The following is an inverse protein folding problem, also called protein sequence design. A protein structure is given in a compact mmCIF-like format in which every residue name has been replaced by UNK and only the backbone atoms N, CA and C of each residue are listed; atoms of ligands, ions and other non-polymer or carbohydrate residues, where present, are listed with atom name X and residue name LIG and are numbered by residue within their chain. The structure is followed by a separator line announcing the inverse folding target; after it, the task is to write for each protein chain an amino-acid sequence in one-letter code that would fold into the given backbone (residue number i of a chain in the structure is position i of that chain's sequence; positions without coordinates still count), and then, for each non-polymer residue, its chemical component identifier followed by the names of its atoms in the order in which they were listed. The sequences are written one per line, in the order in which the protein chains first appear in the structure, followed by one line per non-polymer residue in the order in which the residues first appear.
data_IF_314453889229
#
_entry.id   IF_314453889229
#
_cell.length_a   1.000
_cell.length_b   1.000
_cell.length_c   1.000
_cell.angle_alpha   90.00
_cell.angle_beta   90.00
_cell.angle_gamma   90.00
#
_symmetry.space_group_name_H-M   'P 1'
#
loop_
_entity.id
_entity.type
_entity.pdbx_description
1 polymer ?
#
# COMPACT_ATOMS: atom_id res chain seq x y z
N UNK A 1 -7.23 27.07 13.51
CA UNK A 1 -7.26 26.12 14.65
C UNK A 1 -6.59 24.75 14.68
N UNK A 2 -5.35 24.83 15.44
CA UNK A 2 -4.53 23.45 14.95
C UNK A 2 -4.81 22.18 15.95
N UNK A 3 -5.50 21.36 15.39
CA UNK A 3 -5.72 20.30 16.06
C UNK A 3 -4.60 19.32 17.13
N UNK A 4 -4.58 19.77 18.37
CA UNK A 4 -3.61 18.76 19.02
C UNK A 4 -4.01 17.07 18.56
N UNK A 5 -3.04 16.08 18.06
CA UNK A 5 -3.24 15.02 17.92
C UNK A 5 -2.24 14.23 18.71
N UNK A 6 -2.11 14.58 20.08
CA UNK A 6 -1.85 13.82 21.15
C UNK A 6 -2.83 12.96 21.66
N UNK A 7 -3.80 12.63 20.65
CA UNK A 7 -4.60 11.39 20.53
C UNK A 7 -4.19 10.28 20.23
N UNK A 8 -3.82 8.81 21.42
CA UNK A 8 -3.88 7.52 21.56
C UNK A 8 -4.68 7.07 19.61
N UNK A 9 -3.71 6.77 18.95
CA UNK A 9 -3.87 6.48 17.63
C UNK A 9 -4.95 4.92 17.90
N UNK A 10 -6.03 5.48 17.57
CA UNK A 10 -6.82 3.73 17.59
C UNK A 10 -6.51 3.33 16.02
N UNK A 11 -5.78 2.74 16.32
CA UNK A 11 -5.20 1.48 15.20
C UNK A 11 -6.27 0.35 15.27
N UNK A 12 -7.22 0.47 14.20
CA UNK A 12 -8.30 -0.29 14.09
C UNK A 12 -7.41 -2.57 14.02
N UNK A 13 -8.60 -3.17 14.49
CA UNK A 13 -7.87 -4.47 14.59
C UNK A 13 -7.14 -4.91 13.17
N UNK A 14 -7.19 -4.20 12.13
CA UNK A 14 -6.76 -4.39 10.73
C UNK A 14 -6.14 -3.62 10.40
N UNK A 15 -5.32 -2.69 11.36
CA UNK A 15 -4.12 -1.86 10.92
C UNK A 15 -3.37 -2.08 12.34
N UNK A 16 -2.29 -1.77 11.63
CA UNK A 16 -0.98 -2.29 13.19
C UNK A 16 0.10 -1.27 13.33
N UNK A 17 0.82 -1.12 14.03
CA UNK A 17 1.91 -0.31 13.91
C UNK A 17 2.75 -0.92 14.19
N UNK A 18 3.99 -1.74 13.04
CA UNK A 18 4.89 -2.49 13.27
C UNK A 18 6.08 -1.79 13.83
N UNK A 19 6.61 -0.70 13.29
CA UNK A 19 7.83 -0.39 14.39
C UNK A 19 7.65 0.82 13.98
N UNK A 20 8.53 2.15 14.73
CA UNK A 20 8.72 3.75 14.72
C UNK A 20 10.24 3.73 14.49
N UNK A 21 10.64 5.07 13.70
CA UNK A 21 12.03 4.72 13.81
C UNK A 21 12.07 6.66 13.93
N UNK A 22 13.67 7.14 14.10
CA UNK A 22 12.92 9.09 14.01
C UNK A 22 12.76 9.70 13.10
N UNK A 23 12.55 8.75 11.38
CA UNK A 23 12.01 9.19 10.03
C UNK A 23 11.41 8.95 9.49
N UNK A 24 11.04 7.11 10.00
CA UNK A 24 9.70 5.96 9.25
C UNK A 24 8.90 5.69 10.58
N UNK A 25 7.80 4.91 9.85
CA UNK A 25 7.09 4.97 10.45
C UNK A 25 6.56 3.01 9.57
N UNK A 26 6.23 1.93 10.21
CA UNK A 26 5.67 1.17 9.43
C UNK A 26 4.45 0.66 10.19
N UNK A 27 3.54 0.19 9.36
CA UNK A 27 2.11 -0.04 9.52
C UNK A 27 1.95 -1.60 8.71
N UNK A 28 1.26 -2.70 9.29
CA UNK A 28 0.64 -3.62 8.38
C UNK A 28 -0.50 -3.60 8.27
N UNK A 29 -1.39 -3.55 7.51
CA UNK A 29 -2.38 -3.34 7.06
C UNK A 29 -2.89 -5.17 6.79
N UNK A 30 -3.82 -5.44 7.65
CA UNK A 30 -4.26 -6.92 7.56
C UNK A 30 -5.32 -7.37 6.77
N UNK A 31 -5.44 -8.00 5.65
CA UNK A 31 -6.97 -8.35 4.99
C UNK A 31 -7.72 -8.90 5.61
N UNK A 32 -8.75 -9.02 5.18
CA UNK A 32 -10.20 -9.86 6.09
C UNK A 32 -10.15 -11.38 5.84
N UNK A 33 -9.21 -11.10 5.01
CA UNK A 33 -9.48 -12.92 4.28
C UNK A 33 -8.58 -13.87 4.90
N UNK A 34 -8.16 -13.80 6.11
CA UNK A 34 -7.82 -14.73 6.95
C UNK A 34 -6.44 -15.41 6.40
N UNK A 35 -5.67 -15.14 5.43
CA UNK A 35 -4.49 -15.18 4.69
C UNK A 35 -3.28 -14.29 4.28
N UNK A 36 -2.36 -14.71 5.22
CA UNK A 36 -1.25 -13.63 5.43
C UNK A 36 -0.51 -13.16 4.16
N UNK A 37 -0.73 -13.63 3.40
CA UNK A 37 0.11 -13.53 2.11
C UNK A 37 -0.17 -12.00 1.50
N UNK A 38 -2.12 -11.65 2.04
CA UNK A 38 -2.93 -10.82 1.34
C UNK A 38 -2.26 -9.19 2.43
N UNK A 39 -1.41 -9.18 3.47
CA UNK A 39 -1.26 -8.41 3.78
C UNK A 39 -0.29 -7.14 3.30
N UNK A 40 -0.67 -6.12 3.61
CA UNK A 40 0.25 -4.97 2.90
C UNK A 40 1.24 -4.08 4.23
N UNK A 41 2.49 -4.40 4.17
CA UNK A 41 2.99 -3.39 5.12
C UNK A 41 3.26 -2.23 3.99
N UNK A 42 2.91 -1.07 4.87
CA UNK A 42 3.14 0.48 4.69
C UNK A 42 3.94 1.05 5.30
N UNK A 43 4.99 1.34 4.52
CA UNK A 43 5.99 2.38 5.59
C UNK A 43 6.09 4.10 4.78
N UNK A 44 5.80 4.05 6.03
CA UNK A 44 6.06 6.17 5.84
C UNK A 44 7.22 7.07 6.20
N UNK A 45 8.29 7.31 5.57
CA UNK A 45 9.88 7.81 5.44
C UNK A 45 9.72 8.91 4.90
N UNK A 46 10.31 10.23 6.05
CA UNK A 46 10.54 11.30 5.94
C UNK A 46 11.96 11.67 5.37
N UNK A 47 12.59 11.68 4.15
CA UNK A 47 13.98 12.07 3.77
C UNK A 47 14.43 13.72 4.33
N UNK A 48 14.87 13.72 5.13
CA UNK A 48 15.48 14.93 5.08
C UNK A 48 16.37 15.76 4.84
N UNK A 49 16.89 14.45 3.86
CA UNK A 49 18.05 15.25 3.24
C UNK A 49 17.45 16.00 1.68
N UNK A 50 16.30 15.76 0.96
CA UNK A 50 15.54 15.86 0.16
C UNK A 50 13.78 16.47 0.24
N UNK A 51 13.79 16.64 1.67
CA UNK A 51 12.71 17.08 2.19
C UNK A 51 11.47 16.63 1.45
N UNK A 52 11.31 14.99 1.24
CA UNK A 52 10.08 14.53 0.55
C UNK A 52 10.23 13.30 1.48
N UNK A 53 8.48 12.78 1.89
CA UNK A 53 7.80 11.88 1.98
C UNK A 53 7.62 10.47 1.05
N UNK A 54 8.31 9.22 1.09
CA UNK A 54 8.39 8.16 0.72
C UNK A 54 7.01 7.55 1.48
N UNK A 55 5.92 7.15 0.79
CA UNK A 55 4.67 5.99 0.99
C UNK A 55 5.27 5.04 0.22
N UNK A 56 5.62 3.64 0.65
CA UNK A 56 5.89 2.73 0.08
C UNK A 56 5.12 1.49 0.62
N UNK A 57 4.55 0.68 -0.38
CA UNK A 57 3.35 -0.73 -0.18
C UNK A 57 4.48 -1.41 -0.31
N UNK A 58 4.96 -2.21 0.33
CA UNK A 58 4.82 -4.28 0.45
C UNK A 58 4.32 -4.83 0.48
N UNK A 59 4.09 -5.65 -0.26
CA UNK A 59 3.23 -6.57 -0.40
C UNK A 59 3.36 -7.78 -1.55
N UNK A 60 3.12 -9.01 -0.95
CA UNK A 60 3.56 -10.34 -1.55
C UNK A 60 1.79 -10.53 -2.79
N UNK A 61 2.59 -10.56 -4.20
CA UNK A 61 0.72 -10.44 -5.35
C UNK A 61 1.05 -12.01 -6.01
N UNK A 62 -0.06 -12.51 -5.70
CA UNK A 62 -0.16 -13.59 -7.18
C UNK A 62 -0.16 -12.93 -8.44
N UNK A 63 0.54 -13.63 -9.26
CA UNK A 63 0.58 -12.80 -10.70
C UNK A 63 -0.59 -12.70 -11.54
N UNK A 64 -0.91 -11.66 -11.45
CA UNK A 64 -1.70 -10.78 -12.08
C UNK A 64 -0.49 -10.91 -13.76
N UNK A 65 -1.50 -11.36 -14.38
CA UNK A 65 -0.80 -11.11 -15.91
C UNK A 65 -1.51 -9.49 -16.09
N UNK A 66 -0.23 -8.81 -16.48
CA UNK A 66 -0.12 -7.31 -16.82
C UNK A 66 -1.09 -7.06 -18.43
N UNK A 67 -2.09 -6.16 -17.87
CA UNK A 67 -2.78 -5.59 -19.19
C UNK A 67 -2.06 -4.67 -20.15
N UNK A 68 -0.80 -5.12 -20.61
CA UNK A 68 -0.31 -4.14 -21.31
C UNK A 68 -0.26 -5.04 -22.85
N UNK A 69 0.08 -4.29 -24.41
CA UNK A 69 -0.23 -5.09 -25.44
C UNK A 69 1.42 -5.06 -25.96
N UNK A 70 1.55 -6.23 -25.00
CA UNK A 70 3.24 -6.46 -25.60
C UNK A 70 3.18 -7.81 -26.53
N UNK A 71 4.05 -7.77 -27.72
CA UNK A 71 3.33 -9.08 -28.60
C UNK A 71 3.32 -10.46 -27.96
N UNK A 72 3.07 -11.75 -28.46
CA UNK A 72 3.09 -12.52 -27.91
C UNK A 72 4.19 -13.26 -27.53
N UNK A 73 5.12 -12.92 -28.63
CA UNK A 73 6.65 -13.60 -27.93
C UNK A 73 6.89 -13.04 -27.04
N UNK A 74 7.09 -11.46 -26.06
CA UNK A 74 6.97 -10.91 -25.38
C UNK A 74 6.19 -11.67 -23.95
N UNK A 75 4.86 -11.71 -24.24
CA UNK A 75 4.27 -12.27 -23.32
C UNK A 75 4.50 -13.61 -22.71
N UNK A 76 4.82 -14.72 -23.87
CA UNK A 76 5.59 -15.67 -23.90
C UNK A 76 6.20 -16.09 -22.63
N UNK A 77 7.94 -15.09 -23.36
CA UNK A 77 9.21 -14.78 -22.37
C UNK A 77 8.67 -14.33 -20.90
N UNK A 78 8.01 -13.50 -21.14
CA UNK A 78 7.75 -12.96 -20.06
C UNK A 78 6.98 -14.09 -18.64
N UNK A 79 5.63 -15.22 -19.30
CA UNK A 79 5.24 -16.04 -18.38
C UNK A 79 6.26 -16.66 -18.16
N UNK A 80 7.45 -17.76 -18.72
CA UNK A 80 8.03 -18.25 -18.36
C UNK A 80 9.31 -17.92 -17.39
N UNK A 81 9.48 -16.75 -17.89
CA UNK A 81 10.42 -15.70 -16.61
C UNK A 81 9.77 -16.24 -14.91
N UNK A 82 8.33 -15.39 -15.25
CA UNK A 82 7.71 -15.34 -14.16
C UNK A 82 7.58 -16.80 -13.21
N UNK A 83 7.53 -18.13 -14.60
CA UNK A 83 6.88 -19.41 -13.64
C UNK A 83 8.00 -19.90 -13.35
N UNK A 84 9.50 -19.29 -13.87
CA UNK A 84 10.80 -19.74 -13.66
C UNK A 84 10.77 -19.33 -12.02
N UNK A 85 10.71 -17.80 -12.07
CA UNK A 85 11.16 -17.12 -10.65
C UNK A 85 10.25 -18.14 -9.73
N UNK A 86 8.53 -18.27 -9.82
CA UNK A 86 7.75 -18.82 -8.72
C UNK A 86 8.35 -20.50 -8.71
N UNK A 87 8.90 -20.74 -9.45
CA UNK A 87 9.30 -22.68 -9.35
C UNK A 87 10.86 -22.11 -8.34
N UNK A 88 11.59 -21.28 -8.17
CA UNK A 88 12.85 -21.28 -7.29
C UNK A 88 12.40 -20.25 -5.97
N UNK A 89 11.50 -19.38 -6.02
CA UNK A 89 11.22 -18.58 -4.87
C UNK A 89 10.09 -18.87 -4.07
N UNK A 90 8.93 -19.53 -4.91
CA UNK A 90 7.46 -19.95 -4.39
C UNK A 90 6.76 -18.74 -4.41
N UNK A 91 7.24 -17.52 -4.82
CA UNK A 91 6.56 -16.35 -4.25
C UNK A 91 6.89 -14.86 -5.48
N UNK A 92 6.41 -13.74 -5.88
CA UNK A 92 6.60 -12.77 -6.62
C UNK A 92 5.92 -11.75 -5.64
N UNK A 93 7.30 -10.41 -5.36
CA UNK A 93 7.16 -9.88 -4.48
C UNK A 93 7.21 -8.25 -5.27
N UNK A 94 6.20 -7.88 -5.14
CA UNK A 94 5.93 -6.33 -5.99
C UNK A 94 5.88 -5.37 -4.50
N UNK A 95 7.08 -4.41 -4.86
CA UNK A 95 7.04 -3.19 -4.61
C UNK A 95 6.50 -1.75 -5.19
N UNK A 96 5.86 -1.24 -4.56
CA UNK A 96 5.13 -0.09 -4.82
C UNK A 96 5.52 1.41 -4.32
N UNK A 97 6.54 2.20 -4.91
CA UNK A 97 6.82 3.27 -3.82
C UNK A 97 6.18 4.48 -5.01
N UNK A 98 5.21 5.48 -3.62
CA UNK A 98 4.96 6.85 -4.37
C UNK A 98 5.93 7.79 -3.64
N UNK A 99 6.28 8.26 -4.22
CA UNK A 99 7.42 9.57 -3.73
C UNK A 99 6.26 10.73 -3.31
N UNK A 100 5.81 11.17 -2.04
CA UNK A 100 5.07 12.74 -2.34
C UNK A 100 5.87 13.79 -1.78
N UNK A 101 5.82 14.82 -2.84
CA UNK A 101 6.92 15.60 -2.94
C UNK A 101 6.13 16.66 -1.60
N UNK A 102 6.33 17.43 -0.69
CA UNK A 102 5.84 18.58 0.21
C UNK A 102 4.52 17.93 0.96
N UNK A 103 3.95 18.97 2.15
CA UNK A 103 2.99 18.35 2.86
C UNK A 103 1.70 18.48 2.08
N UNK A 104 1.20 19.51 1.14
CA UNK A 104 0.14 19.70 0.46
C UNK A 104 0.00 18.51 -0.11
N UNK A 105 1.05 17.97 -1.09
CA UNK A 105 0.57 16.99 -1.35
C UNK A 105 -0.07 15.56 -0.81
N UNK A 106 0.69 15.01 0.76
CA UNK A 106 0.68 14.53 1.64
C UNK A 106 -1.26 15.18 1.84
N UNK A 107 -1.08 15.95 2.07
CA UNK A 107 -3.07 16.73 2.52
C UNK A 107 -3.89 16.64 1.73
N UNK A 108 -3.16 16.32 0.33
CA UNK A 108 -4.43 15.67 -0.71
C UNK A 108 -4.64 14.60 -1.14
N UNK A 109 -3.60 13.89 -0.52
CA UNK A 109 -3.89 12.45 -0.66
C UNK A 109 -4.52 11.80 0.59
N UNK A 110 -4.93 12.44 1.49
CA UNK A 110 -5.54 12.30 2.64
C UNK A 110 -6.96 12.75 2.29
N UNK A 111 -7.33 13.72 1.90
CA UNK A 111 -8.29 14.08 1.37
C UNK A 111 -8.88 13.41 0.49
N UNK A 112 -8.55 12.86 -0.61
CA UNK A 112 -9.05 11.91 -1.59
C UNK A 112 -9.40 10.33 -1.14
N UNK A 113 -8.44 10.24 -0.07
CA UNK A 113 -9.02 9.03 0.95
C UNK A 113 -10.42 9.26 1.75
N UNK A 114 -10.31 10.27 2.11
CA UNK A 114 -11.10 10.75 3.03
C UNK A 114 -12.75 11.02 2.52
N UNK A 115 -12.73 11.43 0.72
CA UNK A 115 -13.43 11.97 0.08
C UNK A 115 -14.28 10.06 -0.56
N UNK A 116 -13.30 9.37 -0.79
CA UNK A 116 -13.43 7.62 -1.07
C UNK A 116 -14.32 6.86 0.31
N UNK A 117 -13.56 7.83 0.88
CA UNK A 117 -14.66 6.60 2.18
C UNK A 117 -16.04 7.47 2.15
N UNK A 118 -15.90 9.05 2.25
CA UNK A 118 -17.28 9.40 2.23
C UNK A 118 -18.79 9.00 1.23
N UNK A 119 -17.83 8.78 0.03
CA UNK A 119 -18.54 8.11 -1.13
C UNK A 119 -19.25 6.46 -0.94
N UNK A 120 -18.40 6.07 -0.51
CA UNK A 120 -18.86 4.42 -0.08
C UNK A 120 -19.67 4.26 0.71
N UNK A 121 -19.48 4.79 2.17
CA UNK A 121 -20.40 5.40 2.82
C UNK A 121 -22.05 5.75 2.63
N UNK A 122 -22.27 6.50 1.76
CA UNK A 122 -23.47 6.85 0.68
C UNK A 122 -24.18 6.45 0.06
N UNK A 123 -22.90 5.06 -0.55
CA UNK A 123 -23.74 3.79 -1.56
C UNK A 123 -23.86 2.55 -0.67
N UNK A 124 -23.71 2.42 0.57
CA UNK A 124 -24.02 1.59 1.22
C UNK A 124 -25.00 1.18 1.14
N UNK A 125 -26.04 -0.05 0.79
CA UNK A 125 -27.45 -0.34 0.83
C UNK A 125 -27.15 -0.22 2.96
N UNK A 126 -28.59 0.39 3.25
CA UNK A 126 -28.89 0.10 4.20
C UNK A 126 -29.01 -1.40 4.94
N UNK A 127 -28.24 -1.68 5.87
CA UNK A 127 -28.42 -3.07 6.39
C UNK A 127 -29.72 -3.38 7.34
N UNK A 128 -30.70 -4.02 6.43
CA UNK A 128 -32.05 -4.04 7.90
C UNK A 128 -31.40 -4.94 8.84
#
# INVERSE_FOLDING_TARGET
MFLQIGGKLMISNRVMKLSEFDDAVYYRLACGCDADFHDTTIELEYDKEFNNVYLRFYRDEDVVDTWEDLSWFSRLKLRIKKAYHILIHGYFSHEFCIIINGQEHIESFIEALQYGLAKLKRNRPKQN
#
